data_IF_711952730623
#
_entry.id   IF_711952730623
#
_cell.length_a   1.000
_cell.length_b   1.000
_cell.length_c   1.000
_cell.angle_alpha   90.00
_cell.angle_beta   90.00
_cell.angle_gamma   90.00
#
_symmetry.space_group_name_H-M   'P 1'
#
loop_
_entity.id
_entity.type
_entity.pdbx_description
1 polymer ?
#
# COMPACT_ATOMS: atom_id res chain seq x y z
N UNK A 1 -21.56 -6.67 -2.99
CA UNK A 1 -20.89 -5.29 -2.52
C UNK A 1 -19.62 -4.68 -1.91
N UNK A 2 -18.39 -5.24 -2.76
CA UNK A 2 -17.01 -4.93 -2.33
C UNK A 2 -16.46 -4.07 -3.94
N UNK A 3 -16.74 -4.13 -5.12
CA UNK A 3 -16.62 -3.89 -6.25
C UNK A 3 -16.19 -2.14 -6.40
N UNK A 4 -17.14 -1.79 -5.62
CA UNK A 4 -17.06 0.18 -5.45
C UNK A 4 -15.41 0.14 -4.54
N UNK A 5 -15.39 -0.50 -3.61
CA UNK A 5 -13.96 -0.48 -2.57
C UNK A 5 -12.36 -0.57 -3.26
N UNK A 6 -12.44 -1.82 -4.61
CA UNK A 6 -11.26 -1.97 -5.21
C UNK A 6 -10.72 -0.50 -6.09
N UNK A 7 -11.19 -0.13 -6.56
CA UNK A 7 -10.97 1.23 -7.01
C UNK A 7 -10.53 2.23 -6.24
N UNK A 8 -11.25 2.40 -4.90
CA UNK A 8 -10.99 3.49 -3.94
C UNK A 8 -9.64 3.03 -2.81
N UNK A 9 -9.28 1.45 -2.82
CA UNK A 9 -8.32 0.78 -2.40
C UNK A 9 -6.83 0.80 -2.99
N UNK A 10 -7.25 0.82 -4.60
CA UNK A 10 -6.18 0.80 -5.43
C UNK A 10 -5.42 1.99 -5.19
N UNK A 11 -6.05 3.10 -5.31
CA UNK A 11 -6.24 4.66 -5.18
C UNK A 11 -5.17 4.88 -4.02
N UNK A 12 -5.86 4.37 -2.75
CA UNK A 12 -5.32 5.22 -1.23
C UNK A 12 -3.85 3.94 -1.64
N UNK A 13 -3.89 2.90 -1.93
CA UNK A 13 -2.43 2.34 -1.40
C UNK A 13 -1.48 2.66 -2.38
N UNK A 14 -1.87 3.07 -3.67
CA UNK A 14 -0.95 3.73 -4.53
C UNK A 14 -0.71 5.07 -5.00
N UNK A 15 -1.53 5.60 -4.68
CA UNK A 15 -1.58 6.81 -4.89
C UNK A 15 -1.65 7.85 -4.07
N UNK A 16 -1.89 7.63 -2.95
CA UNK A 16 -2.11 8.91 -1.34
C UNK A 16 -1.11 8.73 -0.68
N UNK A 17 -0.16 9.92 -1.17
CA UNK A 17 1.48 10.51 -0.60
C UNK A 17 1.01 10.53 1.13
N UNK A 18 2.00 10.23 1.44
CA UNK A 18 2.50 10.19 3.14
C UNK A 18 3.27 11.32 3.21
N UNK A 19 3.67 12.49 3.94
CA UNK A 19 4.52 12.83 4.74
C UNK A 19 5.63 11.98 5.70
N UNK A 20 4.94 11.41 6.48
CA UNK A 20 6.00 10.63 7.45
C UNK A 20 6.83 9.39 6.13
N UNK A 21 6.40 9.29 5.21
CA UNK A 21 7.07 8.28 4.21
C UNK A 21 8.29 8.94 3.07
N UNK A 22 8.51 10.24 3.65
CA UNK A 22 9.12 11.35 2.23
C UNK A 22 7.74 11.46 0.92
N UNK A 23 6.88 11.27 0.95
CA UNK A 23 5.72 11.41 -0.07
C UNK A 23 5.26 9.92 -0.78
N UNK A 24 6.31 9.50 -0.10
CA UNK A 24 5.50 7.98 -1.16
C UNK A 24 4.22 7.38 -0.40
N UNK A 25 4.07 6.57 -1.65
CA UNK A 25 2.79 6.18 -1.40
C UNK A 25 2.78 4.77 -0.38
N UNK A 26 1.63 4.41 0.26
CA UNK A 26 1.73 2.88 1.29
C UNK A 26 2.45 1.97 0.41
N UNK A 27 2.08 1.24 -0.50
CA UNK A 27 3.03 0.14 -1.14
C UNK A 27 4.41 0.01 -1.17
N UNK A 28 4.72 1.81 -1.14
CA UNK A 28 6.32 1.36 -1.43
C UNK A 28 6.72 1.18 0.08
N UNK A 29 6.10 0.98 1.59
CA UNK A 29 6.61 0.35 2.79
C UNK A 29 6.58 -1.57 1.91
N UNK A 30 5.89 -1.82 1.82
CA UNK A 30 5.93 -3.30 1.38
C UNK A 30 7.03 -3.68 0.76
N UNK A 31 8.13 -3.82 1.29
CA UNK A 31 9.56 -4.99 1.44
C UNK A 31 8.57 -6.38 1.00
N UNK A 32 10.04 -6.89 0.00
CA UNK A 32 9.49 -8.16 -0.47
C UNK A 32 9.24 -9.31 0.80
N UNK A 33 10.01 -8.90 1.86
CA UNK A 33 10.11 -9.83 2.91
C UNK A 33 8.81 -9.91 3.58
N UNK A 34 7.94 -8.73 3.50
CA UNK A 34 6.40 -9.07 4.36
C UNK A 34 5.31 -9.48 3.56
N UNK A 35 5.77 -9.56 2.20
CA UNK A 35 4.69 -10.16 0.60
C UNK A 35 4.62 -11.79 0.86
N UNK A 36 5.82 -12.71 1.73
CA UNK A 36 5.93 -13.80 1.67
C UNK A 36 5.99 -14.17 3.26
N UNK A 37 5.39 -13.46 4.01
CA UNK A 37 5.78 -13.57 5.56
C UNK A 37 6.93 -14.26 5.87
N UNK A 38 7.61 -14.01 5.35
CA UNK A 38 8.94 -14.71 6.03
C UNK A 38 9.56 -13.73 6.98
N UNK A 39 8.59 -13.84 8.36
CA UNK A 39 8.83 -13.37 9.75
C UNK A 39 10.50 -14.20 9.68
N UNK A 40 11.85 -14.17 10.25
CA UNK A 40 12.62 -14.75 10.91
C UNK A 40 12.76 -14.96 12.13
#
# INVERSE_FOLDING_TARGET
>A
RTAALDGWLWHYNHRRRHSALGHQPPVARITRTNLLGTYS
#
